data_IF_823893305356
#
_entry.id   IF_823893305356
#
_cell.length_a   1.000
_cell.length_b   1.000
_cell.length_c   1.000
_cell.angle_alpha   90.00
_cell.angle_beta   90.00
_cell.angle_gamma   90.00
#
_symmetry.space_group_name_H-M   'P 1'
#
loop_
_entity.id
_entity.type
_entity.pdbx_description
1 polymer ?
#
# COMPACT_ATOMS: atom_id res chain seq x y z
N UNK A 1 -6.68 -10.65 1.91
CA UNK A 1 -7.54 -10.93 0.62
C UNK A 1 -8.18 -9.99 0.38
N UNK A 2 -8.14 -9.08 -0.36
CA UNK A 2 -9.04 -7.95 -1.02
C UNK A 2 -10.17 -8.53 -1.19
N UNK A 3 -11.42 -7.73 -0.49
CA UNK A 3 -13.09 -7.67 -0.63
C UNK A 3 -12.78 -7.73 -2.58
N UNK A 4 -14.21 -8.66 -2.23
CA UNK A 4 -14.41 -8.24 -4.11
C UNK A 4 -14.94 -6.74 -4.81
N UNK A 5 -14.90 -5.88 -3.86
CA UNK A 5 -15.23 -4.34 -3.71
C UNK A 5 -13.86 -3.74 -3.90
N UNK A 6 -13.04 -3.98 -2.82
CA UNK A 6 -11.71 -2.94 -3.22
C UNK A 6 -10.87 -3.84 -4.44
N UNK A 7 -11.12 -5.00 -4.56
CA UNK A 7 -10.11 -6.01 -5.34
C UNK A 7 -10.26 -5.38 -7.26
N UNK A 8 -11.79 -5.05 -7.25
CA UNK A 8 -12.10 -4.13 -8.25
C UNK A 8 -11.96 -2.94 -8.23
N UNK A 9 -11.73 -2.00 -7.23
CA UNK A 9 -10.87 -0.87 -7.90
C UNK A 9 -10.02 -1.20 -7.58
N UNK A 10 -9.09 -2.32 -7.24
CA UNK A 10 -7.26 -2.46 -7.21
C UNK A 10 -6.73 -2.84 -8.54
N UNK A 11 -7.81 -3.48 -9.00
CA UNK A 11 -7.34 -4.44 -10.76
C UNK A 11 -7.70 -3.08 -11.76
N UNK A 12 -8.17 -2.07 -11.36
CA UNK A 12 -8.03 -0.87 -12.62
C UNK A 12 -6.61 -0.29 -12.24
N UNK A 13 -6.45 -0.03 -11.11
CA UNK A 13 -4.88 0.44 -11.29
C UNK A 13 -3.70 -0.40 -11.04
N UNK A 14 -4.25 -2.07 -10.93
CA UNK A 14 -2.81 -2.82 -11.28
C UNK A 14 -1.75 -2.66 -12.38
N UNK A 15 -0.42 -2.85 -12.19
CA UNK A 15 0.68 -2.84 -13.17
C UNK A 15 0.73 -3.98 -13.59
N UNK A 16 1.27 -4.55 -14.50
CA UNK A 16 1.81 -5.91 -15.06
C UNK A 16 2.68 -6.52 -13.99
N UNK A 17 2.58 -7.75 -14.25
CA UNK A 17 3.28 -8.47 -12.64
C UNK A 17 4.87 -8.80 -12.94
N UNK A 18 5.12 -8.57 -14.67
CA UNK A 18 6.80 -8.49 -14.33
C UNK A 18 7.25 -7.10 -13.51
N UNK A 19 5.94 -6.21 -13.18
CA UNK A 19 6.91 -4.79 -12.39
C UNK A 19 6.44 -5.01 -10.50
N UNK A 20 5.92 -5.97 -10.50
CA UNK A 20 4.95 -6.65 -9.09
C UNK A 20 6.18 -6.06 -8.57
N UNK A 21 6.28 -5.32 -7.31
CA UNK A 21 7.32 -5.28 -5.93
C UNK A 21 7.45 -6.91 -5.18
N UNK A 22 9.11 -6.64 -5.20
CA UNK A 22 9.66 -8.36 -4.55
C UNK A 22 10.32 -7.51 -3.42
N UNK A 23 10.11 -7.95 -2.25
CA UNK A 23 10.61 -7.89 -1.40
C UNK A 23 11.01 -9.21 -0.70
N UNK A 24 12.53 -9.00 -0.35
CA UNK A 24 13.17 -10.07 -0.34
C UNK A 24 13.10 -10.13 1.45
N UNK A 25 12.50 -11.24 1.99
CA UNK A 25 12.45 -11.81 3.61
C UNK A 25 13.38 -13.18 4.25
N UNK A 26 13.60 -13.28 5.28
CA UNK A 26 14.04 -14.01 5.86
C UNK A 26 13.97 -15.81 5.00
N UNK A 27 12.23 -15.77 4.69
CA UNK A 27 11.99 -17.24 4.40
C UNK A 27 11.99 -16.79 2.62
N UNK A 28 12.93 -16.18 2.16
CA UNK A 28 12.33 -16.20 0.43
C UNK A 28 12.23 -14.67 0.26
N UNK A 29 11.34 -14.30 -0.75
CA UNK A 29 10.67 -13.53 -1.36
C UNK A 29 9.67 -13.43 -1.28
N UNK A 30 8.69 -12.01 -0.55
CA UNK A 30 7.52 -11.69 -1.28
C UNK A 30 6.84 -10.79 -2.05
N UNK A 31 6.16 -11.38 -2.76
CA UNK A 31 5.10 -10.76 -4.10
C UNK A 31 4.30 -9.87 -3.28
N UNK A 32 4.56 -8.54 -4.13
CA UNK A 32 3.49 -7.96 -3.79
C UNK A 32 2.44 -7.74 -5.07
N UNK A 33 1.52 -7.46 -5.37
CA UNK A 33 0.53 -7.35 -6.28
C UNK A 33 0.47 -5.52 -6.12
N UNK A 34 0.92 -4.76 -7.45
CA UNK A 34 1.19 -3.38 -7.41
C UNK A 34 -0.18 -2.85 -8.02
N UNK A 35 -0.52 -1.71 -7.57
CA UNK A 35 -1.54 -0.75 -8.12
C UNK A 35 -1.21 0.46 -8.09
N UNK A 36 -1.25 1.73 -8.77
CA UNK A 36 -1.25 2.63 -9.14
C UNK A 36 -2.01 3.53 -8.07
N UNK A 37 -1.99 4.51 -7.53
CA UNK A 37 -2.81 5.05 -6.65
C UNK A 37 -2.94 6.91 -6.39
N UNK A 38 -3.61 6.89 -6.26
CA UNK A 38 -3.60 8.91 -5.54
C UNK A 38 -3.77 8.81 -4.41
N UNK A 39 -3.31 9.42 -3.29
CA UNK A 39 -3.58 9.49 -1.87
C UNK A 39 -3.56 11.03 -2.05
N UNK A 40 -4.70 11.23 -1.17
CA UNK A 40 -5.08 12.49 -0.97
C UNK A 40 -4.68 12.84 0.59
N UNK A 41 -3.65 13.75 0.73
CA UNK A 41 -3.31 13.96 2.39
C UNK A 41 -3.52 15.23 2.47
N UNK A 42 -4.71 16.09 3.12
CA UNK A 42 -5.24 17.33 3.09
C UNK A 42 -5.56 17.92 1.86
N UNK A 43 -4.39 19.02 1.17
CA UNK A 43 -4.38 19.74 0.45
C UNK A 43 -3.58 19.28 -0.40
N UNK A 44 -2.77 17.96 -0.23
CA UNK A 44 -1.73 17.71 -1.20
C UNK A 44 -2.30 16.65 -1.70
N UNK A 45 -1.97 15.68 -3.41
CA UNK A 45 -2.15 14.60 -3.92
C UNK A 45 -1.00 13.70 -4.10
N UNK A 46 -0.28 12.86 -3.84
CA UNK A 46 0.78 11.94 -3.93
C UNK A 46 -0.13 10.67 -4.66
N UNK A 47 1.11 10.52 -6.01
CA UNK A 47 1.07 9.44 -6.64
C UNK A 47 1.96 8.38 -5.88
N UNK A 48 1.30 7.07 -5.88
CA UNK A 48 1.78 6.28 -4.59
C UNK A 48 1.47 4.89 -5.54
N UNK A 49 2.01 3.44 -4.92
CA UNK A 49 1.98 2.61 -4.90
C UNK A 49 0.76 2.01 -3.93
N UNK A 50 0.05 0.83 -4.29
CA UNK A 50 -0.93 0.27 -3.34
C UNK A 50 -0.24 -1.24 -3.52
N UNK A 51 0.34 -1.52 -2.56
CA UNK A 51 0.76 -2.83 -2.71
C UNK A 51 0.11 -4.27 -1.65
N UNK A 52 -0.69 -5.28 -2.21
CA UNK A 52 -1.13 -6.40 -1.71
C UNK A 52 -0.31 -7.52 -1.78
N UNK A 53 -0.19 -8.73 -0.73
CA UNK A 53 0.45 -9.70 -0.91
C UNK A 53 -0.24 -10.41 -1.45
N UNK A 54 0.41 -11.28 -2.68
CA UNK A 54 0.18 -12.02 -3.76
C UNK A 54 -0.52 -13.30 -2.70
N UNK A 55 0.06 -13.72 -2.36
CA UNK A 55 0.22 -15.49 -2.18
C UNK A 55 -0.72 -15.50 -0.31
N UNK A 56 -0.39 -14.43 0.03
CA UNK A 56 -1.15 -14.57 1.54
C UNK A 56 -2.03 -13.49 1.96
N UNK A 57 -2.48 -13.41 3.16
CA UNK A 57 -3.72 -12.57 4.21
C UNK A 57 -2.56 -11.51 4.64
N UNK A 58 -3.26 -10.36 4.35
CA UNK A 58 -2.57 -9.29 5.08
C UNK A 58 -3.29 -8.09 4.61
N UNK A 59 -2.56 -6.50 5.15
CA UNK A 59 -3.34 -5.15 5.15
C UNK A 59 -1.94 -4.48 3.88
N UNK A 60 -3.13 -4.01 3.35
CA UNK A 60 -2.62 -3.43 2.17
C UNK A 60 -1.20 -2.33 2.70
N UNK A 61 -0.26 -2.13 2.06
CA UNK A 61 1.12 -1.31 2.23
C UNK A 61 0.75 -0.28 1.17
N UNK A 62 0.85 0.91 1.56
CA UNK A 62 1.27 2.09 1.05
C UNK A 62 2.18 3.27 1.89
N UNK A 63 3.24 3.54 0.67
CA UNK A 63 4.48 4.31 1.90
C UNK A 63 5.66 4.32 1.17
N UNK A 64 5.97 3.37 0.26
CA UNK A 64 7.51 3.86 -0.46
C UNK A 64 7.11 5.59 -0.83
N UNK A 65 6.61 6.12 -1.61
CA UNK A 65 6.68 7.14 -2.05
C UNK A 65 5.69 8.05 -0.88
N UNK A 66 5.05 7.73 -0.21
CA UNK A 66 4.29 8.74 1.19
C UNK A 66 5.64 9.11 1.91
N UNK A 67 6.36 7.67 2.47
CA UNK A 67 7.22 8.11 3.24
C UNK A 67 8.26 9.52 2.59
N UNK A 68 8.47 9.53 1.42
CA UNK A 68 9.35 10.32 0.62
C UNK A 68 9.11 12.11 0.92
N UNK A 69 7.29 12.11 1.18
CA UNK A 69 6.35 13.24 1.45
C UNK A 69 6.53 14.00 2.50
N UNK A 70 6.54 13.09 3.46
CA UNK A 70 6.19 12.75 5.14
C UNK A 70 7.61 13.20 5.91
N UNK A 71 7.49 14.24 6.53
CA UNK A 71 8.36 14.60 7.98
C UNK A 71 8.04 13.17 8.86
N UNK A 72 8.76 12.48 9.02
CA UNK A 72 8.19 11.25 9.98
C UNK A 72 9.15 11.06 11.09
N UNK A 73 8.19 11.07 12.21
CA UNK A 73 9.25 10.75 13.27
C UNK A 73 9.01 9.91 14.12
N UNK A 74 10.23 9.19 14.30
CA UNK A 74 9.54 7.45 14.12
C UNK A 74 9.95 7.86 16.26
N UNK A 75 8.84 7.33 16.83
CA UNK A 75 8.68 7.74 18.33
C UNK A 75 8.57 6.10 18.73
N UNK A 76 9.57 5.54 19.56
CA UNK A 76 10.32 3.76 19.18
C UNK A 76 8.75 3.59 19.69
N UNK A 77 7.64 4.09 20.54
CA UNK A 77 6.62 3.35 21.01
C UNK A 77 5.26 2.75 20.20
N UNK A 78 5.29 3.52 18.99
CA UNK A 78 3.86 3.43 18.16
C UNK A 78 4.25 3.28 16.72
N UNK A 79 3.41 2.06 16.34
CA UNK A 79 3.77 2.12 14.72
C UNK A 79 2.05 2.52 13.54
N UNK A 80 2.31 3.57 13.10
CA UNK A 80 1.51 4.18 12.32
C UNK A 80 0.23 3.41 12.18
N UNK A 81 -1.01 2.77 12.79
CA UNK A 81 -1.81 2.22 12.24
C UNK A 81 -2.77 3.12 11.33
N UNK A 82 -3.16 2.89 10.33
CA UNK A 82 -3.88 3.32 9.40
C UNK A 82 -5.50 2.77 9.66
N UNK A 83 -6.42 3.35 10.75
CA UNK A 83 -8.01 2.73 10.46
C UNK A 83 -8.63 3.44 9.78
N UNK A 84 -8.90 2.94 8.84
CA UNK A 84 -10.36 3.27 8.05
C UNK A 84 -11.75 4.41 8.07
N UNK A 85 -11.50 5.77 7.77
CA UNK A 85 -12.37 6.75 8.57
C UNK A 85 -12.99 6.63 7.20
N UNK A 86 -15.01 6.13 7.95
CA UNK A 86 -15.91 6.20 7.19
C UNK A 86 -16.33 7.71 7.37
N UNK A 87 -16.19 8.35 6.31
CA UNK A 87 -16.97 9.99 6.23
C UNK A 87 -18.41 9.77 6.23
N UNK A 88 -19.14 10.94 7.11
CA UNK A 88 -20.61 11.04 7.09
C UNK A 88 -20.98 11.95 6.21
#
# INVERSE_FOLDING_TARGET
MLDTSTYAKFSIGEIPESLWFRFKTLNGYLIMRTAKAILNVGDKKIETYVLTSRDFDGKNLIGLEVIKELAILLDGRETCIMKEFKSK
#
